data_IF_136547689469
#
_entry.id   IF_136547689469
#
_cell.length_a   1.000
_cell.length_b   1.000
_cell.length_c   1.000
_cell.angle_alpha   90.00
_cell.angle_beta   90.00
_cell.angle_gamma   90.00
#
_symmetry.space_group_name_H-M   'P 1'
#
loop_
_entity.id
_entity.type
_entity.pdbx_description
1 polymer ?
#
# COMPACT_ATOMS: atom_id res chain seq x y z
N UNK A 1 -20.94 -12.07 -15.54
CA UNK A 1 -22.45 -13.22 -14.74
C UNK A 1 -22.52 -12.35 -13.58
N UNK A 2 -23.90 -11.69 -13.78
CA UNK A 2 -24.07 -10.99 -12.50
C UNK A 2 -24.83 -12.24 -11.52
N UNK A 3 -23.92 -12.53 -10.33
CA UNK A 3 -24.46 -13.19 -9.16
C UNK A 3 -25.43 -12.33 -8.11
N UNK A 4 -26.71 -12.95 -8.21
CA UNK A 4 -27.78 -12.27 -7.13
C UNK A 4 -27.00 -12.67 -5.77
N UNK A 5 -26.68 -13.43 -5.57
CA UNK A 5 -25.94 -13.59 -4.06
C UNK A 5 -24.30 -12.67 -3.62
N UNK A 6 -24.02 -12.26 -5.18
CA UNK A 6 -23.01 -10.96 -5.09
C UNK A 6 -22.77 -10.48 -4.03
N UNK A 7 -22.23 -9.88 -2.80
CA UNK A 7 -22.25 -8.87 -1.81
C UNK A 7 -21.83 -7.60 -2.37
N UNK A 8 -21.76 -6.98 -3.88
CA UNK A 8 -20.42 -6.18 -4.51
C UNK A 8 -21.87 -6.18 -5.55
N UNK A 9 -22.31 -5.10 -6.09
CA UNK A 9 -23.14 -4.56 -7.12
C UNK A 9 -21.95 -4.09 -8.38
N UNK A 10 -22.21 -3.85 -9.09
CA UNK A 10 -20.78 -3.83 -10.26
C UNK A 10 -20.84 -4.23 -11.64
N UNK A 11 -20.13 -3.72 -12.77
CA UNK A 11 -20.47 -4.16 -13.92
C UNK A 11 -19.76 -5.36 -14.19
N UNK A 12 -19.72 -6.35 -14.84
CA UNK A 12 -19.21 -7.61 -14.81
C UNK A 12 -17.65 -7.84 -15.58
N UNK A 13 -17.06 -8.13 -15.57
CA UNK A 13 -15.82 -8.30 -15.76
C UNK A 13 -15.35 -9.73 -16.82
N UNK A 14 -14.74 -9.81 -17.43
CA UNK A 14 -14.25 -11.28 -17.63
C UNK A 14 -12.89 -11.58 -16.95
N UNK A 15 -12.95 -13.02 -16.42
CA UNK A 15 -11.74 -13.15 -15.64
C UNK A 15 -11.95 -14.78 -16.34
N UNK A 16 -10.67 -15.71 -16.39
CA UNK A 16 -10.55 -16.39 -16.91
C UNK A 16 -9.78 -17.56 -15.91
N UNK A 17 -8.83 -16.73 -15.34
CA UNK A 17 -7.65 -17.66 -14.22
C UNK A 17 -7.11 -16.49 -13.72
N UNK A 18 -7.92 -16.72 -12.61
CA UNK A 18 -7.59 -15.46 -11.54
C UNK A 18 -5.92 -16.35 -10.59
N UNK A 19 -5.08 -15.35 -10.50
CA UNK A 19 -4.16 -15.68 -9.47
C UNK A 19 -4.06 -14.74 -8.51
N UNK A 20 -3.79 -15.62 -7.24
CA UNK A 20 -3.03 -15.02 -6.27
C UNK A 20 -3.64 -13.54 -5.33
N UNK A 21 -4.34 -13.86 -4.55
CA UNK A 21 -5.04 -12.18 -3.55
C UNK A 21 -3.75 -11.79 -3.02
N UNK A 22 -3.16 -10.69 -2.62
CA UNK A 22 -1.92 -10.02 -1.79
C UNK A 22 -2.58 -8.85 -1.30
N UNK A 23 -3.16 -9.06 0.23
CA UNK A 23 -3.63 -7.70 0.93
C UNK A 23 -2.34 -6.55 0.98
N UNK A 24 -1.95 -5.56 0.73
CA UNK A 24 -1.25 -4.84 0.62
C UNK A 24 -2.32 -3.60 1.59
N UNK A 25 -2.20 -4.02 2.99
CA UNK A 25 -2.49 -2.84 4.05
C UNK A 25 -1.21 -1.53 4.53
N UNK A 26 -0.03 -1.89 3.76
CA UNK A 26 0.74 -1.05 4.32
C UNK A 26 0.39 0.43 4.16
N UNK A 27 0.82 1.16 5.48
CA UNK A 27 0.23 3.08 5.50
C UNK A 27 1.00 3.42 4.86
N UNK A 28 1.96 3.00 4.24
CA UNK A 28 2.91 4.28 3.11
C UNK A 28 2.13 4.58 1.57
N UNK A 29 1.18 3.25 1.26
CA UNK A 29 0.47 3.63 0.07
C UNK A 29 -0.78 4.29 0.43
N UNK A 30 -1.08 5.07 -0.56
CA UNK A 30 -2.72 6.01 -0.46
C UNK A 30 -3.34 5.34 -0.08
N UNK A 31 -4.80 5.20 0.66
CA UNK A 31 -5.79 4.34 1.10
C UNK A 31 -6.59 4.09 -0.27
N UNK A 32 -6.67 4.57 -1.12
CA UNK A 32 -7.08 4.39 -2.41
C UNK A 32 -6.54 3.55 -3.09
N UNK A 33 -5.75 2.65 -3.19
CA UNK A 33 -4.30 1.76 -3.34
C UNK A 33 -4.15 0.46 -2.51
N UNK A 34 -4.55 0.86 -1.77
CA UNK A 34 -4.74 -0.97 -0.44
C UNK A 34 -6.01 -1.39 -0.58
N UNK A 35 -5.70 -2.53 -0.01
CA UNK A 35 -6.68 -3.99 -0.56
C UNK A 35 -6.37 -4.78 -0.95
N UNK A 36 -7.08 -6.01 -1.34
CA UNK A 36 -6.71 -7.44 -1.72
C UNK A 36 -6.38 -7.45 -3.05
N UNK A 37 -5.11 -7.08 -3.94
CA UNK A 37 -5.18 -7.14 -5.24
C UNK A 37 -4.89 -8.89 -5.72
N UNK A 38 -5.40 -8.81 -6.98
CA UNK A 38 -5.41 -10.24 -7.50
C UNK A 38 -5.61 -9.95 -8.77
N UNK A 39 -5.13 -10.55 -9.64
CA UNK A 39 -4.64 -10.49 -10.82
C UNK A 39 -4.96 -11.78 -11.74
N UNK A 40 -5.66 -11.30 -13.19
CA UNK A 40 -6.03 -12.28 -13.79
C UNK A 40 -4.80 -12.78 -14.99
N UNK A 41 -4.59 -14.02 -15.18
CA UNK A 41 -3.64 -14.48 -15.75
C UNK A 41 -3.71 -14.37 -17.65
N UNK A 42 -4.78 -14.63 -17.98
CA UNK A 42 -5.48 -14.60 -19.50
C UNK A 42 -5.80 -13.33 -20.29
N UNK A 43 -6.40 -12.34 -19.24
CA UNK A 43 -6.75 -10.93 -19.59
C UNK A 43 -6.12 -9.76 -19.02
N UNK A 44 -4.88 -10.30 -18.50
CA UNK A 44 -3.54 -9.63 -18.53
C UNK A 44 -3.80 -8.08 -17.22
N UNK A 45 -4.78 -8.29 -16.86
CA UNK A 45 -5.37 -7.12 -15.47
C UNK A 45 -4.79 -7.87 -14.11
N UNK A 46 -4.46 -6.56 -13.66
CA UNK A 46 -4.84 -6.44 -11.61
C UNK A 46 -5.77 -5.29 -11.36
N UNK A 47 -6.51 -6.39 -10.17
CA UNK A 47 -7.90 -5.26 -9.59
C UNK A 47 -7.60 -5.42 -8.51
N UNK A 48 -7.84 -4.59 -7.66
CA UNK A 48 -7.99 -4.81 -6.28
C UNK A 48 -9.76 -4.48 -5.51
N UNK A 49 -9.45 -5.31 -4.75
CA UNK A 49 -10.91 -5.74 -4.05
C UNK A 49 -10.65 -5.03 -2.46
N UNK A 50 -11.80 -3.53 -2.31
CA UNK A 50 -11.77 -3.42 -1.12
C UNK A 50 -12.52 -4.00 -0.08
N UNK A 51 -12.37 -3.33 1.20
CA UNK A 51 -13.03 -4.00 2.64
C UNK A 51 -13.88 -2.75 3.14
N UNK A 52 -14.43 -3.03 3.79
CA UNK A 52 -15.08 -2.22 5.14
C UNK A 52 -14.53 -2.43 6.55
N UNK A 53 -15.03 -1.78 7.41
CA UNK A 53 -13.92 -1.81 8.73
C UNK A 53 -14.37 -3.61 9.29
N UNK A 54 -15.82 -3.85 9.36
CA UNK A 54 -15.82 -5.18 9.37
C UNK A 54 -15.20 -6.49 8.07
N UNK A 55 -14.40 -5.98 7.87
CA UNK A 55 -13.64 -6.99 6.64
C UNK A 55 -14.17 -7.31 5.37
N UNK A 56 -15.82 -6.86 5.06
CA UNK A 56 -16.85 -6.95 4.46
C UNK A 56 -16.19 -6.66 2.74
N UNK A 57 -16.28 -6.99 1.80
CA UNK A 57 -15.74 -6.27 0.37
C UNK A 57 -17.06 -6.08 -0.53
N UNK A 58 -16.68 -4.61 -0.31
CA UNK A 58 -17.36 -3.55 -0.91
C UNK A 58 -17.44 -3.14 -2.44
N UNK A 59 -16.10 -3.46 -3.02
CA UNK A 59 -15.93 -2.55 -4.49
C UNK A 59 -15.16 -2.95 -4.68
N UNK A 60 -14.90 -3.49 -6.62
CA UNK A 60 -13.44 -3.95 -7.40
C UNK A 60 -13.37 -2.64 -8.26
N UNK A 61 -11.71 -2.47 -8.27
CA UNK A 61 -11.41 -1.61 -8.73
C UNK A 61 -10.48 -2.18 -9.74
N UNK A 62 -10.16 -1.33 -11.35
CA UNK A 62 -8.81 -1.70 -12.03
C UNK A 62 -7.99 -1.04 -11.71
N UNK A 63 -6.88 -1.89 -11.41
CA UNK A 63 -5.43 -1.05 -10.78
C UNK A 63 -4.19 -0.88 -11.85
N UNK A 64 -4.46 -2.21 -12.93
CA UNK A 64 -3.32 -1.95 -14.01
C UNK A 64 -4.00 -2.81 -15.09
N UNK A 65 -4.35 -2.38 -16.42
CA UNK A 65 -5.17 -3.24 -17.24
C UNK A 65 -3.82 -3.57 -18.18
N UNK A 66 -2.88 -3.10 -18.12
CA UNK A 66 -1.64 -3.18 -18.72
C UNK A 66 -0.52 -4.44 -18.38
N UNK A 67 -0.62 -5.19 -17.05
CA UNK A 67 0.03 -5.66 -15.85
C UNK A 67 0.84 -6.85 -16.85
N UNK A 68 0.19 -7.46 -17.58
CA UNK A 68 0.44 -8.75 -18.87
C UNK A 68 0.15 -10.11 -18.32
N UNK A 69 0.80 -11.11 -17.71
CA UNK A 69 0.50 -12.73 -17.71
C UNK A 69 0.76 -12.66 -16.33
N UNK A 70 0.22 -11.97 -15.11
CA UNK A 70 0.69 -12.21 -13.94
C UNK A 70 0.31 -13.84 -13.52
N UNK A 71 1.66 -14.34 -12.66
CA UNK A 71 1.35 -15.71 -12.25
C UNK A 71 1.44 -15.72 -10.82
N UNK A 72 1.57 -14.40 -10.04
CA UNK A 72 2.08 -14.50 -8.45
C UNK A 72 1.64 -12.90 -8.06
N UNK A 73 1.68 -12.98 -6.91
CA UNK A 73 2.10 -11.72 -6.22
C UNK A 73 2.38 -11.62 -4.69
N UNK A 74 3.27 -10.67 -4.30
CA UNK A 74 3.30 -10.17 -2.97
C UNK A 74 3.93 -9.13 -2.95
N UNK A 75 3.59 -9.23 -0.94
CA UNK A 75 4.14 -7.25 -0.58
C UNK A 75 5.34 -7.62 0.03
N UNK A 76 6.42 -6.89 -0.33
CA UNK A 76 7.48 -7.02 0.66
C UNK A 76 7.15 -6.39 1.83
N UNK A 77 7.10 -6.34 3.16
CA UNK A 77 6.85 -5.81 4.58
C UNK A 77 7.95 -5.08 4.56
N UNK A 78 9.15 -5.22 4.26
CA UNK A 78 10.14 -4.04 4.77
C UNK A 78 10.02 -2.36 3.59
N UNK A 79 9.87 -2.95 2.47
CA UNK A 79 10.07 -1.83 1.17
C UNK A 79 8.56 -1.48 0.89
N UNK A 80 7.65 -2.17 1.41
CA UNK A 80 6.12 -2.25 1.12
C UNK A 80 5.74 -2.27 -0.33
N UNK A 81 7.08 -2.25 -1.19
CA UNK A 81 6.59 -2.95 -3.19
C UNK A 81 5.81 -4.25 -2.83
N UNK A 82 4.96 -3.64 -3.67
CA UNK A 82 3.96 -4.85 -4.17
C UNK A 82 4.82 -5.15 -5.47
N UNK A 83 5.34 -6.61 -5.65
CA UNK A 83 5.90 -7.30 -6.57
C UNK A 83 4.79 -8.56 -7.47
N UNK A 84 4.92 -7.93 -8.59
CA UNK A 84 3.97 -8.74 -9.35
C UNK A 84 4.77 -10.07 -10.54
N UNK A 85 4.82 -10.92 -9.80
CA UNK A 85 6.05 -12.12 -11.12
C UNK A 85 4.55 -12.40 -12.22
N UNK A 86 5.48 -12.31 -13.47
CA UNK A 86 5.04 -12.27 -14.71
C UNK A 86 5.21 -13.78 -15.89
N UNK A 87 4.50 -14.12 -16.27
CA UNK A 87 5.19 -15.36 -17.44
C UNK A 87 5.77 -15.16 -18.09
N UNK A 88 7.35 -15.23 -18.37
CA UNK A 88 8.28 -15.21 -19.50
C UNK A 88 9.03 -13.31 -19.47
N UNK A 89 8.59 -12.55 -18.38
CA UNK A 89 8.79 -11.20 -18.39
C UNK A 89 9.59 -10.89 -16.89
N UNK A 90 10.09 -9.89 -17.03
CA UNK A 90 10.98 -9.27 -15.33
C UNK A 90 9.34 -8.95 -14.55
N UNK A 91 9.69 -9.06 -13.77
CA UNK A 91 8.69 -8.97 -12.17
C UNK A 91 8.23 -7.64 -12.34
N UNK A 92 7.15 -6.90 -12.01
CA UNK A 92 6.64 -5.15 -11.97
C UNK A 92 7.21 -5.04 -10.76
N UNK A 93 7.23 -4.19 -9.93
CA UNK A 93 7.27 -3.72 -9.11
C UNK A 93 6.55 -1.97 -9.07
N UNK A 94 5.82 -2.29 -7.94
CA UNK A 94 5.15 -1.05 -8.12
C UNK A 94 5.58 -0.67 -6.17
N UNK A 95 6.41 0.48 -5.94
CA UNK A 95 6.59 1.18 -4.73
C UNK A 95 5.36 2.35 -4.23
N UNK A 96 5.11 2.26 -2.83
CA UNK A 96 4.72 3.59 -2.73
C UNK A 96 4.75 4.59 -3.22
N UNK A 97 4.24 5.52 -2.92
CA UNK A 97 4.80 6.66 -3.62
C UNK A 97 5.81 7.50 -2.32
N UNK A 98 6.72 7.73 -2.41
CA UNK A 98 7.74 8.30 -1.81
C UNK A 98 5.90 9.63 -0.87
N UNK A 99 6.77 9.33 0.25
CA UNK A 99 5.91 9.81 1.25
C UNK A 99 6.02 11.64 1.55
N UNK A 100 5.31 12.57 0.89
CA UNK A 100 5.74 13.65 1.05
C UNK A 100 5.68 14.31 2.38
N UNK A 101 5.44 13.35 3.44
CA UNK A 101 5.47 13.90 4.77
C UNK A 101 6.02 12.74 5.47
N UNK A 102 7.13 12.59 5.75
CA UNK A 102 8.30 11.25 6.22
C UNK A 102 7.86 11.67 7.54
N UNK A 103 8.04 12.88 7.78
CA UNK A 103 7.34 12.89 10.09
C UNK A 103 6.31 12.95 10.13
N UNK A 104 5.15 12.45 9.33
CA UNK A 104 4.03 12.14 10.04
C UNK A 104 4.06 10.73 10.28
N UNK A 105 4.21 9.66 11.11
CA UNK A 105 4.81 8.54 11.86
C UNK A 105 3.02 7.79 12.20
N UNK A 106 2.41 8.70 12.22
CA UNK A 106 0.69 7.85 13.28
C UNK A 106 -0.12 7.68 11.20
N UNK A 107 0.44 8.77 10.06
CA UNK A 107 -0.53 8.72 8.99
C UNK A 107 -1.62 9.44 9.20
N UNK A 108 -2.26 10.28 10.05
CA UNK A 108 -3.41 11.61 9.74
C UNK A 108 -2.88 12.43 9.18
N UNK A 109 -1.79 13.17 8.44
CA UNK A 109 -1.76 13.84 7.84
C UNK A 109 -1.07 15.19 8.27
N UNK A 110 -0.65 14.68 9.79
CA UNK A 110 -0.48 16.53 10.72
C UNK A 110 0.42 15.48 11.66
N UNK A 111 1.65 16.61 11.04
CA UNK A 111 2.90 16.26 12.07
C UNK A 111 2.74 17.07 13.72
N UNK A 112 2.58 16.27 14.58
CA UNK A 112 2.38 16.67 15.58
C UNK A 112 2.85 16.32 16.70
N UNK A 113 2.39 16.45 18.35
CA UNK A 113 2.88 15.60 19.19
C UNK A 113 2.87 14.39 19.13
N UNK A 114 1.71 13.82 19.00
CA UNK A 114 1.73 12.33 18.51
C UNK A 114 2.80 11.47 17.98
N UNK A 115 3.21 12.16 16.84
CA UNK A 115 4.13 11.36 15.85
C UNK A 115 5.66 11.73 16.96
N UNK A 116 5.75 12.80 17.54
CA UNK A 116 7.20 12.37 18.75
C UNK A 116 6.98 11.26 19.57
N UNK A 117 5.36 11.06 19.71
CA UNK A 117 5.28 10.12 20.87
C UNK A 117 5.82 8.90 20.24
N UNK A 118 5.14 8.27 18.74
CA UNK A 118 5.97 7.33 17.74
C UNK A 118 7.17 7.29 17.70
N UNK A 119 8.11 8.71 17.84
CA UNK A 119 9.42 8.73 17.35
C UNK A 119 10.54 8.46 18.79
N UNK A 120 9.91 8.92 19.98
CA UNK A 120 10.29 8.57 21.21
C UNK A 120 10.36 6.80 21.28
N UNK A 121 9.10 6.42 21.37
CA UNK A 121 8.75 4.90 21.51
C UNK A 121 9.89 4.15 20.15
N UNK A 122 10.19 4.22 19.28
CA UNK A 122 11.47 3.95 18.43
C UNK A 122 12.84 4.53 18.72
N UNK A 123 12.99 4.75 19.59
CA UNK A 123 14.53 5.60 19.88
C UNK A 123 15.35 4.57 20.04
N UNK A 124 16.27 4.66 19.41
CA UNK A 124 17.88 3.14 19.08
C UNK A 124 17.76 2.60 18.24
N UNK A 125 16.37 2.73 17.72
CA UNK A 125 15.53 2.06 16.49
C UNK A 125 15.83 2.28 14.81
N UNK A 126 15.50 1.37 13.98
CA UNK A 126 15.82 2.25 12.48
C UNK A 126 13.77 2.69 12.34
N UNK A 127 13.30 2.67 13.30
CA UNK A 127 11.37 2.64 12.95
C UNK A 127 11.12 3.67 12.34
N UNK A 128 11.89 4.55 13.08
CA UNK A 128 11.53 6.46 12.98
C UNK A 128 13.02 7.03 12.72
N UNK A 129 13.55 6.10 11.81
CA UNK A 129 15.48 6.79 11.37
C UNK A 129 14.61 7.64 9.91
N UNK A 130 14.33 8.64 10.51
CA UNK A 130 13.91 10.06 9.22
C UNK A 130 14.93 10.68 8.26
N UNK A 131 16.38 10.42 8.53
CA UNK A 131 18.07 10.78 8.06
C UNK A 131 18.79 9.63 7.45
N UNK A 132 18.32 8.59 7.77
CA UNK A 132 18.53 7.72 7.11
C UNK A 132 20.06 6.88 7.24
N UNK A 133 20.40 7.23 9.06
CA UNK A 133 21.56 6.91 9.27
C UNK A 133 21.89 5.80 9.69
N UNK A 134 20.63 4.91 9.86
CA UNK A 134 20.72 3.90 10.59
C UNK A 134 20.21 3.81 12.12
N UNK A 135 19.37 4.95 12.93
CA UNK A 135 19.32 4.73 14.00
C UNK A 135 18.26 5.93 14.09
N UNK A 136 17.18 6.06 14.75
CA UNK A 136 16.30 7.03 15.63
C UNK A 136 17.00 7.81 16.75
N UNK A 137 17.02 9.05 16.45
CA UNK A 137 17.66 10.23 17.39
C UNK A 137 17.10 11.52 17.39
N UNK A 138 18.67 12.61 18.22
CA UNK A 138 18.18 14.07 17.81
C UNK A 138 18.47 14.37 16.41
N UNK A 139 18.17 13.76 15.44
CA UNK A 139 18.33 14.31 14.09
C UNK A 139 17.34 14.15 13.68
N UNK A 140 16.37 13.18 13.72
CA UNK A 140 15.15 12.99 13.65
C UNK A 140 14.46 13.81 14.03
N UNK A 141 14.43 13.65 15.13
CA UNK A 141 13.18 14.75 16.33
C UNK A 141 13.70 15.75 15.93
N UNK A 142 14.85 16.54 15.09
CA UNK A 142 15.59 17.95 14.53
C UNK A 142 14.05 17.61 13.05
N UNK A 143 14.30 16.46 12.44
CA UNK A 143 13.40 16.32 11.30
C UNK A 143 11.55 16.55 11.54
N UNK A 144 11.17 15.98 12.25
CA UNK A 144 9.70 15.96 13.08
C UNK A 144 9.46 17.45 13.16
N UNK A 145 10.09 18.47 13.95
CA UNK A 145 10.45 19.57 14.44
C UNK A 145 10.50 20.58 13.46
N UNK A 146 11.07 20.26 12.11
CA UNK A 146 11.16 20.79 11.00
C UNK A 146 9.92 21.08 10.03
N UNK A 147 9.63 19.81 10.01
CA UNK A 147 8.03 19.45 9.38
C UNK A 147 6.82 19.76 9.84
N UNK A 148 6.76 20.36 11.28
CA UNK A 148 5.64 20.56 12.22
C UNK A 148 4.55 21.02 11.91
N UNK A 149 3.31 20.64 11.86
CA UNK A 149 2.29 21.22 11.09
C UNK A 149 1.63 19.77 9.85
N UNK A 150 0.24 20.40 9.29
CA UNK A 150 0.02 19.47 8.02
C UNK A 150 0.84 19.89 6.99
N UNK A 151 0.93 17.99 6.66
CA UNK A 151 1.73 17.75 5.67
C UNK A 151 1.00 19.06 4.01
N UNK A 152 2.07 18.73 3.10
CA UNK A 152 1.83 19.03 1.65
C UNK A 152 0.98 18.08 0.99
N UNK A 153 -0.05 18.46 0.47
CA UNK A 153 -0.82 16.94 -0.41
C UNK A 153 -0.74 17.47 -1.99
#
# INVERSE_FOLDING_TARGET
>A
MIDPESPITGVPFNSNSITGGVLQDDPRWPAEWRGLFFADYIHRWIRVLDFDEEGRPTSIRMFDQSAGAIVSMTADPVSGDLIAIRWSDRPIRYTPPANPCPADLSGDGIVNGGDIGLLLAAWGTINADLDGDGTTGGADLGLILAAWGPCPG
#
